data_IF_052981333766
#
_entry.id   IF_052981333766
#
_cell.length_a   1.000
_cell.length_b   1.000
_cell.length_c   1.000
_cell.angle_alpha   90.00
_cell.angle_beta   90.00
_cell.angle_gamma   90.00
#
_symmetry.space_group_name_H-M   'P 1'
#
loop_
_entity.id
_entity.type
_entity.pdbx_description
1 polymer ?
#
# COMPACT_ATOMS: atom_id res chain seq x y z
N UNK A 1 40.91 -15.57 -5.50
CA UNK A 1 39.86 -14.93 -4.87
C UNK A 1 40.43 -14.07 -4.10
N UNK A 2 40.32 -12.55 -4.11
CA UNK A 2 40.36 -11.46 -3.45
C UNK A 2 40.29 -11.45 -2.32
N UNK A 3 40.66 -11.90 -0.98
CA UNK A 3 40.54 -11.63 0.51
C UNK A 3 39.40 -11.42 1.20
N UNK A 4 38.57 -10.57 0.59
CA UNK A 4 37.77 -9.26 1.22
C UNK A 4 36.27 -9.52 -0.06
N UNK A 5 36.11 -10.30 -0.47
CA UNK A 5 34.62 -10.29 -1.08
C UNK A 5 33.51 -10.59 0.01
N UNK A 6 32.58 -10.34 0.61
CA UNK A 6 31.70 -10.25 1.33
C UNK A 6 30.28 -10.40 0.57
N UNK A 7 29.24 -11.37 1.07
CA UNK A 7 28.36 -11.40 0.45
C UNK A 7 27.09 -11.69 1.16
N UNK A 8 26.09 -10.92 1.51
CA UNK A 8 24.80 -10.67 2.45
C UNK A 8 23.89 -11.25 1.28
N UNK A 9 22.89 -11.90 1.75
CA UNK A 9 21.26 -11.90 1.52
C UNK A 9 20.31 -12.00 2.37
N UNK A 10 19.39 -11.51 2.17
CA UNK A 10 18.32 -11.03 2.93
C UNK A 10 17.10 -10.15 2.50
N UNK A 11 16.34 -9.99 3.13
CA UNK A 11 15.08 -8.97 3.16
C UNK A 11 15.61 -7.12 3.53
N UNK A 12 15.58 -6.26 2.66
CA UNK A 12 15.69 -5.18 3.10
C UNK A 12 15.90 -4.98 4.41
N UNK A 13 14.96 -5.14 5.40
CA UNK A 13 14.77 -4.91 7.09
C UNK A 13 16.30 -5.83 7.71
N UNK A 14 16.86 -6.59 7.04
CA UNK A 14 17.79 -7.15 7.67
C UNK A 14 19.17 -6.65 7.12
N UNK A 15 18.74 -5.98 6.19
CA UNK A 15 20.35 -5.87 5.52
C UNK A 15 20.47 -4.60 5.88
N UNK A 16 19.89 -3.92 6.63
CA UNK A 16 19.74 -2.64 7.43
C UNK A 16 20.32 -2.60 8.47
N UNK A 17 19.07 -3.33 9.51
CA UNK A 17 20.14 -4.09 10.48
C UNK A 17 21.41 -4.39 10.51
N UNK A 18 22.05 -5.11 9.72
CA UNK A 18 23.41 -5.90 9.72
C UNK A 18 24.32 -4.44 9.37
N UNK A 19 24.04 -4.23 8.27
CA UNK A 19 25.11 -2.40 8.22
C UNK A 19 25.01 -1.50 8.82
N UNK A 20 24.22 -1.32 9.74
CA UNK A 20 23.88 -0.72 10.71
C UNK A 20 24.75 -0.35 12.07
N UNK A 21 24.76 -2.39 12.14
CA UNK A 21 25.88 -2.76 13.65
C UNK A 21 27.48 -2.67 12.64
N UNK A 22 27.95 -2.56 11.11
CA UNK A 22 28.80 -2.92 11.08
C UNK A 22 29.10 -2.36 9.59
N UNK A 23 29.38 -0.71 9.48
CA UNK A 23 29.27 0.14 8.35
C UNK A 23 30.01 -0.60 6.96
N UNK A 24 29.46 -0.74 5.73
CA UNK A 24 30.12 -1.21 4.81
C UNK A 24 31.26 -0.38 4.08
N UNK A 25 32.40 -0.67 4.26
CA UNK A 25 33.62 -0.50 3.50
C UNK A 25 33.52 -0.51 1.76
N UNK A 26 33.82 0.54 1.00
CA UNK A 26 34.38 0.23 -0.48
C UNK A 26 32.89 -0.02 -1.36
N UNK A 27 33.40 0.16 -2.62
CA UNK A 27 32.50 -0.32 -3.16
C UNK A 27 31.79 -1.15 -3.05
N UNK A 28 30.39 -1.50 -3.62
CA UNK A 28 29.37 -2.55 -3.15
C UNK A 28 28.39 -2.58 -5.10
N UNK A 29 28.12 -3.35 -4.62
CA UNK A 29 27.24 -4.30 -5.94
C UNK A 29 25.99 -4.92 -5.19
N UNK A 30 24.60 -3.83 -5.27
CA UNK A 30 23.16 -4.49 -4.64
C UNK A 30 22.24 -5.05 -5.44
N UNK A 31 21.67 -6.25 -5.48
CA UNK A 31 20.98 -7.08 -6.38
C UNK A 31 19.56 -7.16 -5.58
N UNK A 32 18.62 -6.26 -6.23
CA UNK A 32 17.26 -6.23 -6.07
C UNK A 32 16.30 -7.24 -6.68
N UNK A 33 15.64 -7.97 -6.01
CA UNK A 33 14.77 -8.71 -6.00
C UNK A 33 13.29 -7.50 -6.97
N UNK A 34 13.28 -7.89 -8.52
CA UNK A 34 12.25 -7.13 -9.21
C UNK A 34 10.84 -7.37 -8.72
N UNK A 35 9.79 -6.33 -8.55
CA UNK A 35 8.37 -6.63 -8.31
C UNK A 35 7.83 -8.22 -9.49
N UNK A 36 7.94 -8.84 -7.91
CA UNK A 36 7.32 -10.04 -8.72
C UNK A 36 5.94 -9.57 -8.89
N UNK A 37 5.52 -9.66 -10.34
CA UNK A 37 3.75 -9.70 -10.92
C UNK A 37 3.12 -10.62 -10.46
N UNK A 38 2.47 -9.95 -9.31
CA UNK A 38 1.45 -11.08 -8.59
C UNK A 38 1.04 -12.08 -9.68
N UNK A 39 1.73 -13.13 -9.45
CA UNK A 39 0.91 -14.53 -9.48
C UNK A 39 -0.78 -14.60 -9.31
N UNK A 40 -1.35 -14.55 -10.06
CA UNK A 40 -2.56 -14.55 -10.47
C UNK A 40 -3.27 -15.19 -8.92
N UNK A 41 -3.40 -14.63 -7.89
CA UNK A 41 -4.37 -14.81 -6.98
C UNK A 41 -4.06 -13.80 -5.39
N UNK A 42 -4.70 -12.68 -5.64
CA UNK A 42 -4.89 -12.37 -4.11
C UNK A 42 -3.75 -11.97 -3.14
N UNK A 43 -2.43 -11.12 -3.93
CA UNK A 43 -2.23 -10.30 -3.13
C UNK A 43 -2.86 -9.02 -3.28
N UNK A 44 -3.85 -8.74 -2.45
CA UNK A 44 -3.93 -7.40 -2.70
C UNK A 44 -3.80 -6.70 -1.56
N UNK A 45 -2.87 -5.47 -1.36
CA UNK A 45 -2.66 -4.76 -0.43
C UNK A 45 -3.47 -4.67 0.23
N UNK A 46 -3.94 -5.60 1.24
CA UNK A 46 -5.31 -4.77 2.55
C UNK A 46 -4.26 -3.53 3.03
N UNK A 47 -3.99 -2.70 2.16
CA UNK A 47 -4.08 -1.30 3.23
C UNK A 47 -4.99 -1.64 4.90
N UNK A 48 -4.05 -2.06 5.75
CA UNK A 48 -4.95 -2.77 7.12
C UNK A 48 -5.57 -1.28 6.88
N UNK A 49 -6.97 -1.08 6.31
CA UNK A 49 -7.69 -0.20 6.53
C UNK A 49 -8.42 0.45 7.90
N UNK A 50 -8.67 -0.68 8.78
CA UNK A 50 -8.58 -1.42 9.86
C UNK A 50 -7.62 -0.76 10.81
N UNK A 51 -6.70 -0.65 10.55
CA UNK A 51 -5.42 0.43 11.28
C UNK A 51 -5.82 1.87 10.77
N UNK A 52 -5.75 2.31 9.76
CA UNK A 52 -6.34 3.61 9.57
C UNK A 52 -7.44 4.20 9.93
N UNK A 53 -8.38 3.42 10.57
CA UNK A 53 -9.37 3.77 11.05
C UNK A 53 -9.59 3.67 12.35
N UNK A 54 -8.43 3.09 12.99
CA UNK A 54 -8.64 3.20 14.76
C UNK A 54 -7.71 4.39 14.87
N UNK A 55 -7.17 5.06 14.44
CA UNK A 55 -6.42 6.12 14.72
C UNK A 55 -7.10 7.80 14.81
N UNK A 56 -7.49 8.39 15.83
CA UNK A 56 -8.36 9.23 15.73
C UNK A 56 -7.87 10.78 15.05
N UNK A 57 -6.44 10.70 15.02
CA UNK A 57 -5.77 11.68 14.20
C UNK A 57 -5.66 11.85 12.67
N UNK A 58 -6.50 11.22 12.25
CA UNK A 58 -6.02 11.23 10.32
C UNK A 58 -6.07 11.92 9.74
N UNK A 59 -7.70 13.01 10.13
CA UNK A 59 -7.90 14.35 9.41
C UNK A 59 -6.64 15.30 8.51
N UNK A 60 -5.10 14.82 9.18
CA UNK A 60 -3.95 15.62 8.96
C UNK A 60 -3.54 14.49 8.07
N UNK A 61 -3.51 13.50 7.64
CA UNK A 61 -2.70 12.65 7.01
C UNK A 61 -2.83 12.96 5.26
N UNK A 62 -1.92 13.17 4.69
CA UNK A 62 -1.81 13.43 3.85
C UNK A 62 -2.23 12.51 2.64
N UNK A 63 -1.79 11.30 2.88
CA UNK A 63 -1.93 10.14 2.22
C UNK A 63 -3.74 9.89 2.46
N UNK A 64 -4.05 9.77 3.88
CA UNK A 64 -5.69 10.03 3.78
C UNK A 64 -6.60 10.72 3.25
N UNK A 65 -5.96 11.81 3.29
CA UNK A 65 -6.56 12.89 2.82
C UNK A 65 -6.61 12.90 0.68
N UNK A 66 -5.68 12.34 0.14
CA UNK A 66 -5.80 12.18 -1.54
C UNK A 66 -6.57 10.97 -1.16
N UNK A 67 -6.25 9.79 -0.66
CA UNK A 67 -7.10 8.53 -0.70
C UNK A 67 -8.73 8.54 -0.68
N UNK A 68 -8.87 9.05 0.70
CA UNK A 68 -10.49 9.87 0.56
C UNK A 68 -10.89 10.85 -0.51
N UNK A 69 -10.13 11.38 -1.35
CA UNK A 69 -10.69 12.19 -2.39
C UNK A 69 -10.76 11.36 -3.88
N UNK A 70 -9.69 10.59 -3.44
CA UNK A 70 -9.55 9.32 -4.97
C UNK A 70 -10.69 8.48 -5.10
N UNK A 71 -11.20 7.75 -4.06
CA UNK A 71 -11.97 6.89 -3.44
C UNK A 71 -13.90 7.70 -3.94
N UNK A 72 -13.79 9.26 -3.20
CA UNK A 72 -14.83 9.62 -3.62
C UNK A 72 -14.95 9.84 -5.21
N UNK A 73 -14.02 10.28 -5.46
CA UNK A 73 -13.87 10.59 -7.12
C UNK A 73 -14.40 9.47 -8.06
N UNK A 74 -14.07 8.41 -8.35
CA UNK A 74 -14.26 7.23 -8.44
C UNK A 74 -15.95 7.35 -8.30
N UNK A 75 -16.47 6.87 -6.81
CA UNK A 75 -17.43 6.85 -6.81
C UNK A 75 -18.62 7.45 -7.55
N UNK A 76 -18.18 8.95 -7.52
CA UNK A 76 -18.92 9.91 -8.41
C UNK A 76 -18.71 9.50 -9.75
N UNK A 77 -18.02 9.47 -10.13
CA UNK A 77 -17.77 9.07 -11.93
C UNK A 77 -18.52 7.90 -11.79
N UNK A 78 -18.85 6.64 -11.20
CA UNK A 78 -19.89 5.75 -11.48
C UNK A 78 -20.93 6.42 -11.30
N UNK A 79 -21.71 7.09 -9.96
CA UNK A 79 -22.79 7.94 -10.13
C UNK A 79 -23.31 8.19 -11.46
N UNK A 80 -21.97 9.18 -12.40
CA UNK A 80 -22.35 9.71 -13.40
C UNK A 80 -22.37 9.57 -14.76
N UNK A 81 -22.40 7.93 -14.50
CA UNK A 81 -22.67 6.77 -15.84
C UNK A 81 -23.55 6.11 -15.51
N UNK A 82 -24.74 6.61 -14.79
CA UNK A 82 -26.16 6.07 -14.05
C UNK A 82 -26.16 4.56 -13.36
N UNK A 83 -24.47 4.31 -12.75
CA UNK A 83 -25.00 3.27 -11.79
C UNK A 83 -25.66 3.67 -10.58
N UNK A 84 -26.07 2.63 -10.07
CA UNK A 84 -26.72 2.47 -9.01
C UNK A 84 -25.98 2.68 -7.88
N UNK A 85 -26.07 3.68 -6.59
CA UNK A 85 -25.34 3.22 -5.86
C UNK A 85 -24.69 2.69 -5.22
N UNK A 86 -25.13 1.18 -4.83
CA UNK A 86 -24.51 0.40 -4.26
C UNK A 86 -23.88 -0.42 -4.82
N UNK A 87 -24.08 0.02 -6.46
CA UNK A 87 -23.01 -1.06 -7.61
C UNK A 87 -21.75 0.15 -7.64
N UNK A 88 -21.88 1.39 -7.94
CA UNK A 88 -20.97 2.29 -7.85
C UNK A 88 -19.76 2.26 -6.53
N UNK A 89 -20.52 2.18 -5.38
CA UNK A 89 -19.80 2.04 -4.25
C UNK A 89 -18.89 0.86 -3.83
N UNK A 90 -19.65 -0.74 -4.58
CA UNK A 90 -18.27 -1.46 -4.93
C UNK A 90 -17.43 -1.96 -6.04
N UNK A 91 -17.95 -0.98 -6.97
CA UNK A 91 -17.08 -0.94 -7.77
C UNK A 91 -15.80 0.36 -7.28
N UNK A 92 -15.96 1.29 -6.80
CA UNK A 92 -15.03 2.21 -6.08
C UNK A 92 -14.63 1.34 -5.25
N UNK A 93 -14.93 0.95 -4.14
CA UNK A 93 -13.94 0.05 -3.34
C UNK A 93 -13.21 -1.15 -3.88
N UNK A 94 -13.67 -2.06 -5.22
CA UNK A 94 -13.22 -3.01 -5.74
C UNK A 94 -11.55 -1.97 -6.42
N UNK A 95 -11.98 -1.39 -7.25
CA UNK A 95 -10.70 -0.41 -7.89
C UNK A 95 -9.63 -0.23 -6.65
N UNK A 96 -9.88 0.37 -5.73
CA UNK A 96 -8.99 0.81 -3.58
C UNK A 96 -8.35 -0.55 -3.18
N UNK A 97 -8.81 -2.10 -3.70
CA UNK A 97 -8.58 -2.97 -2.70
C UNK A 97 -9.44 -2.96 -1.32
N UNK A 98 -10.54 -2.40 -1.27
CA UNK A 98 -11.27 -2.53 0.08
C UNK A 98 -12.54 -3.22 0.05
N UNK A 99 -12.92 -3.27 1.19
CA UNK A 99 -14.06 -3.56 1.27
C UNK A 99 -15.63 -2.77 0.92
N UNK A 100 -16.44 -3.02 0.77
CA UNK A 100 -17.65 -1.79 0.07
C UNK A 100 -18.08 -1.56 1.61
N UNK A 101 -18.05 -1.79 2.90
CA UNK A 101 -18.44 -1.47 3.74
C UNK A 101 -17.23 -0.75 4.32
N UNK A 102 -15.88 -0.46 4.60
CA UNK A 102 -14.48 -0.30 4.46
C UNK A 102 -14.68 1.22 3.75
N UNK A 103 -15.23 1.23 2.61
CA UNK A 103 -15.42 2.32 1.63
C UNK A 103 -16.57 3.13 2.53
N UNK A 104 -17.58 2.29 2.67
CA UNK A 104 -18.78 3.17 2.99
C UNK A 104 -18.56 3.63 4.54
N UNK A 105 -17.77 3.07 5.35
CA UNK A 105 -17.25 3.64 6.44
C UNK A 105 -16.06 5.01 6.62
N UNK A 106 -15.65 4.72 5.43
CA UNK A 106 -14.51 6.04 4.91
C UNK A 106 -15.34 6.98 4.38
N UNK A 107 -16.07 7.06 3.62
CA UNK A 107 -17.01 8.11 2.75
C UNK A 107 -18.21 8.69 3.30
N UNK A 108 -18.66 7.81 4.33
CA UNK A 108 -20.31 8.41 4.65
C UNK A 108 -20.22 7.89 6.53
N UNK A 109 -19.08 6.93 7.09
CA UNK A 109 -19.29 6.93 8.61
C UNK A 109 -18.64 8.17 9.24
N UNK A 110 -18.94 9.41 9.41
CA UNK A 110 -18.00 10.62 10.41
C UNK A 110 -18.16 10.07 12.02
#
# INVERSE_FOLDING_TARGET
>A
TKMYEEFFRGSVDQVIDWFSKKPPRGEMVLVIDGLKAPDNQQERVALNVEELLENPNMESNADFVEFTKQLNLSYEKNLKKGMPKNRAMRKAALEFGITRNQAYDILMRK
#
